data_IF_142288906576
#
_entry.id   IF_142288906576
#
_cell.length_a   1.000
_cell.length_b   1.000
_cell.length_c   1.000
_cell.angle_alpha   90.00
_cell.angle_beta   90.00
_cell.angle_gamma   90.00
#
_symmetry.space_group_name_H-M   'P 1'
#
loop_
_entity.id
_entity.type
_entity.pdbx_description
1 polymer ?
#
# COMPACT_ATOMS: atom_id res chain seq x y z
N UNK A 1 -12.41 6.06 24.84
CA UNK A 1 -14.14 5.85 25.48
C UNK A 1 -14.13 5.42 27.12
N UNK A 2 -15.36 5.08 27.46
CA UNK A 2 -15.66 4.71 28.94
C UNK A 2 -15.93 3.41 28.69
N UNK A 3 -15.75 2.69 30.34
CA UNK A 3 -16.78 1.01 29.94
C UNK A 3 -17.81 0.85 29.68
N UNK A 4 -18.77 1.92 30.14
CA UNK A 4 -20.09 1.48 29.00
C UNK A 4 -20.10 1.60 27.91
N UNK A 5 -19.67 2.66 27.51
CA UNK A 5 -19.54 3.27 26.09
C UNK A 5 -18.70 1.80 25.05
N UNK A 6 -17.79 1.13 25.64
CA UNK A 6 -16.99 0.08 25.25
C UNK A 6 -17.84 -1.46 25.19
N UNK A 7 -18.88 -1.27 26.23
CA UNK A 7 -19.52 -2.42 26.76
C UNK A 7 -20.60 -2.73 25.41
N UNK A 8 -21.34 -1.39 25.51
CA UNK A 8 -22.26 -0.88 24.01
C UNK A 8 -22.00 -1.47 22.80
N UNK A 9 -20.89 -0.64 22.72
CA UNK A 9 -20.49 -0.97 21.45
C UNK A 9 -19.90 -2.71 21.48
N UNK A 10 -19.23 -3.26 21.89
CA UNK A 10 -18.99 -4.45 21.84
C UNK A 10 -20.08 -5.12 21.90
N UNK A 11 -21.26 -4.78 22.12
CA UNK A 11 -22.57 -5.70 22.37
C UNK A 11 -22.88 -5.42 21.09
N UNK A 12 -23.22 -4.25 20.72
CA UNK A 12 -23.46 -4.29 19.01
C UNK A 12 -23.03 -5.27 18.18
N UNK A 13 -21.59 -5.40 18.52
CA UNK A 13 -21.48 -6.72 17.22
C UNK A 13 -21.11 -8.18 17.67
N UNK A 14 -21.32 -8.40 18.76
CA UNK A 14 -21.52 -9.91 19.52
C UNK A 14 -20.33 -10.29 20.09
N UNK A 15 -19.46 -9.02 20.64
CA UNK A 15 -18.04 -9.34 21.04
C UNK A 15 -17.40 -8.97 22.36
N UNK A 16 -18.42 -8.94 22.88
CA UNK A 16 -18.36 -9.10 24.92
C UNK A 16 -17.30 -9.52 25.67
N UNK A 17 -16.39 -10.77 24.79
CA UNK A 17 -15.78 -11.35 25.19
C UNK A 17 -14.12 -10.85 25.15
N UNK A 18 -14.45 -9.51 24.90
CA UNK A 18 -12.83 -8.76 24.77
C UNK A 18 -13.15 -8.22 26.18
N UNK A 19 -13.65 -7.99 27.30
CA UNK A 19 -14.10 -8.04 28.28
C UNK A 19 -13.51 -8.59 29.61
N UNK A 20 -13.34 -9.95 28.95
CA UNK A 20 -13.38 -11.19 29.86
C UNK A 20 -12.61 -10.91 31.09
N UNK A 21 -11.53 -10.04 31.02
CA UNK A 21 -10.32 -10.39 31.53
C UNK A 21 -10.16 -8.69 32.33
N UNK A 22 -11.01 -8.05 32.01
CA UNK A 22 -11.17 -6.74 32.30
C UNK A 22 -11.03 -5.99 33.97
N UNK A 23 -11.48 -6.61 35.08
CA UNK A 23 -11.30 -6.12 36.31
C UNK A 23 -10.09 -7.09 36.88
N UNK A 24 -9.55 -7.90 35.96
CA UNK A 24 -7.82 -8.38 36.26
C UNK A 24 -6.69 -7.37 35.93
N UNK A 25 -7.00 -6.24 34.95
CA UNK A 25 -6.34 -5.52 34.28
C UNK A 25 -5.68 -4.33 35.34
N UNK A 26 -4.23 -3.66 35.08
CA UNK A 26 -3.90 -2.76 36.04
C UNK A 26 -4.78 -1.55 34.80
N UNK A 27 -5.16 -0.13 35.40
CA UNK A 27 -5.36 1.26 34.84
C UNK A 27 -4.30 1.63 33.46
N UNK A 28 -3.61 1.65 33.32
CA UNK A 28 -3.09 1.40 32.03
C UNK A 28 -3.24 0.21 31.50
N UNK A 29 -3.20 -1.33 31.05
CA UNK A 29 -3.97 -1.66 30.11
C UNK A 29 -5.46 -1.86 30.20
N UNK A 30 -6.66 -1.39 31.38
CA UNK A 30 -7.76 -1.14 31.22
C UNK A 30 -7.79 0.06 30.19
N UNK A 31 -7.46 1.27 29.90
CA UNK A 31 -6.72 2.55 29.09
C UNK A 31 -6.26 1.96 27.76
N UNK A 32 -5.54 1.35 27.54
CA UNK A 32 -5.26 0.68 26.01
C UNK A 32 -6.63 -0.26 25.52
N UNK A 33 -7.19 -0.98 26.48
CA UNK A 33 -7.87 -1.73 25.52
C UNK A 33 -9.20 -0.82 25.30
N UNK A 34 -9.99 -0.56 26.25
CA UNK A 34 -10.84 1.08 26.00
C UNK A 34 -10.70 1.70 25.00
N UNK A 35 -8.99 2.23 24.44
CA UNK A 35 -8.62 3.05 23.46
C UNK A 35 -8.84 1.82 21.95
N UNK A 36 -8.34 1.03 22.19
CA UNK A 36 -8.41 0.40 21.26
C UNK A 36 -9.47 -0.32 20.43
N UNK A 37 -10.81 -0.79 21.57
CA UNK A 37 -12.19 -1.14 21.37
C UNK A 37 -12.84 -0.17 20.66
N UNK A 38 -12.12 1.14 20.98
CA UNK A 38 -12.92 3.22 20.39
C UNK A 38 -12.27 3.29 19.03
N UNK A 39 -10.82 2.40 18.71
CA UNK A 39 -10.30 2.79 17.11
C UNK A 39 -10.91 1.78 16.60
N UNK A 40 -10.76 0.62 16.85
CA UNK A 40 -11.62 -0.94 15.76
C UNK A 40 -12.89 -0.69 14.76
N UNK A 41 -13.01 -0.78 13.87
CA UNK A 41 -14.33 -0.80 13.32
C UNK A 41 -14.32 -2.35 12.68
N UNK A 42 -15.23 -3.02 13.85
CA UNK A 42 -15.73 -4.41 14.00
C UNK A 42 -17.05 -4.38 13.32
N UNK A 43 -17.64 -3.89 12.07
CA UNK A 43 -18.14 -3.85 10.84
C UNK A 43 -17.71 -4.48 10.03
N UNK A 44 -16.25 -5.14 9.82
CA UNK A 44 -15.49 -5.83 8.91
C UNK A 44 -16.21 -7.24 9.16
N UNK A 45 -16.33 -7.64 10.66
CA UNK A 45 -16.71 -8.83 10.85
C UNK A 45 -17.78 -9.53 9.79
N UNK A 46 -19.12 -8.70 9.68
CA UNK A 46 -20.07 -9.18 9.40
C UNK A 46 -19.88 -10.11 7.61
N UNK A 47 -18.70 -9.50 7.43
CA UNK A 47 -18.37 -10.41 5.98
C UNK A 47 -18.06 -11.49 6.11
N UNK A 48 -17.33 -11.97 7.84
CA UNK A 48 -17.09 -13.48 7.70
C UNK A 48 -18.13 -14.30 7.44
N UNK A 49 -19.26 -13.71 7.79
CA UNK A 49 -20.44 -14.69 7.25
C UNK A 49 -20.73 -14.32 5.82
N UNK A 50 -20.43 -13.72 5.01
CA UNK A 50 -20.62 -13.80 3.68
C UNK A 50 -19.76 -14.25 2.58
N UNK A 51 -20.46 -14.70 1.47
CA UNK A 51 -19.99 -15.64 0.41
C UNK A 51 -18.51 -14.77 -0.11
N UNK A 52 -17.14 -15.23 0.66
CA UNK A 52 -16.15 -14.51 0.04
C UNK A 52 -15.99 -14.50 -1.24
N UNK A 53 -16.37 -14.73 -2.12
CA UNK A 53 -16.33 -14.74 -3.90
C UNK A 53 -16.70 -13.67 -4.31
N UNK A 54 -15.90 -12.55 -4.16
CA UNK A 54 -16.39 -11.27 -5.16
C UNK A 54 -16.20 -12.14 -6.48
N UNK A 55 -17.16 -12.01 -7.62
CA UNK A 55 -17.69 -12.39 -8.72
C UNK A 55 -17.31 -10.75 -8.95
N UNK A 56 -16.16 -11.55 -10.20
CA UNK A 56 -15.42 -10.03 -11.07
C UNK A 56 -16.27 -9.84 -12.20
N UNK A 57 -16.79 -8.75 -12.72
CA UNK A 57 -17.52 -8.76 -13.99
C UNK A 57 -16.62 -9.04 -15.33
N UNK A 58 -16.81 -8.85 -16.18
CA UNK A 58 -16.66 -9.14 -17.70
C UNK A 58 -15.58 -8.01 -17.68
N UNK A 59 -14.13 -9.05 -17.84
CA UNK A 59 -13.13 -8.73 -17.95
C UNK A 59 -12.31 -8.25 -19.32
N UNK A 60 -12.17 -7.29 -19.56
CA UNK A 60 -12.01 -6.83 -20.88
C UNK A 60 -10.44 -5.86 -21.09
N UNK A 61 -9.23 -6.13 -22.20
CA UNK A 61 -8.17 -5.40 -22.56
C UNK A 61 -8.31 -3.82 -21.76
N UNK A 62 -7.38 -3.04 -21.43
CA UNK A 62 -7.14 -1.86 -20.99
C UNK A 62 -6.01 -1.42 -21.63
N UNK A 63 -6.18 -0.40 -22.91
CA UNK A 63 -5.17 -0.33 -23.44
C UNK A 63 -4.37 0.85 -22.55
N UNK A 64 -2.59 0.19 -22.52
CA UNK A 64 -1.54 1.19 -21.91
C UNK A 64 -0.86 2.60 -22.95
N UNK A 65 -0.83 3.43 -22.36
CA UNK A 65 0.52 4.93 -22.97
C UNK A 65 1.49 3.91 -23.34
N UNK A 66 2.48 3.73 -24.32
CA UNK A 66 3.28 2.71 -24.30
C UNK A 66 4.79 3.86 -24.30
N UNK A 67 5.87 3.21 -24.32
CA UNK A 67 7.37 3.58 -24.37
C UNK A 67 7.19 4.58 -25.74
N UNK A 68 6.81 4.18 -27.01
CA UNK A 68 7.00 4.75 -27.91
C UNK A 68 6.67 6.49 -27.84
N UNK A 69 5.43 6.29 -27.66
CA UNK A 69 4.14 7.17 -27.54
C UNK A 69 4.33 7.97 -26.30
N UNK A 70 5.10 7.56 -25.30
CA UNK A 70 5.60 8.22 -23.97
C UNK A 70 6.83 9.04 -24.54
N UNK A 71 8.18 8.65 -25.42
CA UNK A 71 9.18 9.11 -25.67
C UNK A 71 8.72 10.38 -27.01
N UNK A 72 7.61 10.04 -27.50
CA UNK A 72 7.31 10.93 -28.24
C UNK A 72 6.98 12.44 -27.98
N UNK A 73 6.34 12.31 -26.47
CA UNK A 73 5.67 13.34 -25.92
C UNK A 73 6.35 13.83 -24.76
N UNK A 74 7.77 12.79 -24.75
CA UNK A 74 8.56 13.17 -23.08
C UNK A 74 8.25 14.62 -22.44
N UNK A 75 9.09 15.13 -23.38
CA UNK A 75 9.12 16.66 -22.85
C UNK A 75 8.03 17.65 -22.50
N UNK A 76 6.85 17.51 -23.59
CA UNK A 76 5.33 17.56 -22.87
C UNK A 76 5.25 17.66 -21.66
N UNK A 77 4.77 16.03 -21.42
CA UNK A 77 4.50 15.48 -20.42
C UNK A 77 5.53 15.98 -18.80
N UNK A 78 6.49 15.90 -19.42
CA UNK A 78 7.85 16.14 -18.28
C UNK A 78 7.93 17.90 -17.77
N UNK A 79 7.51 18.75 -19.42
CA UNK A 79 6.95 20.09 -18.31
C UNK A 79 5.74 20.22 -17.65
N UNK A 80 5.16 19.77 -17.97
CA UNK A 80 3.82 20.09 -17.31
C UNK A 80 3.89 19.38 -15.91
N UNK A 81 4.72 17.98 -15.68
CA UNK A 81 4.59 17.69 -14.51
C UNK A 81 5.34 18.50 -13.32
N UNK A 82 6.59 18.75 -13.87
CA UNK A 82 7.38 19.67 -13.55
C UNK A 82 6.60 21.17 -13.13
N UNK A 83 5.97 21.81 -13.65
CA UNK A 83 4.96 22.91 -13.19
C UNK A 83 4.28 22.56 -12.29
N UNK A 84 3.76 21.23 -12.23
CA UNK A 84 2.57 20.79 -11.04
C UNK A 84 3.20 20.48 -9.48
N UNK A 85 4.20 20.24 -10.29
CA UNK A 85 5.48 20.04 -8.70
C UNK A 85 5.86 20.93 -8.16
N UNK A 86 6.17 22.07 -8.91
CA UNK A 86 6.87 23.51 -8.91
C UNK A 86 5.61 24.49 -8.29
N UNK A 87 4.44 23.64 -8.57
CA UNK A 87 3.29 24.87 -8.01
C UNK A 87 2.75 24.59 -6.40
N UNK A 88 3.35 23.26 -6.42
CA UNK A 88 3.33 22.57 -5.03
C UNK A 88 1.62 21.55 -4.78
N UNK A 89 1.65 21.23 -5.87
CA UNK A 89 0.12 20.43 -6.33
C UNK A 89 0.88 19.33 -5.86
N UNK A 90 1.70 18.10 -5.89
CA UNK A 90 1.75 16.86 -5.67
C UNK A 90 2.76 16.47 -4.39
N UNK A 91 2.09 15.42 -4.20
CA UNK A 91 2.47 14.70 -2.57
C UNK A 91 3.12 13.63 -3.06
N UNK A 92 3.81 13.20 -2.53
CA UNK A 92 4.61 11.70 -2.47
C UNK A 92 3.83 10.61 -1.19
N UNK A 93 3.55 9.49 -1.14
CA UNK A 93 2.93 8.50 -0.57
C UNK A 93 3.49 7.32 -0.34
N UNK A 94 4.75 7.14 0.97
CA UNK A 94 5.41 6.28 0.82
C UNK A 94 4.12 5.15 1.99
N UNK A 95 3.98 3.95 1.41
CA UNK A 95 3.40 3.07 2.04
C UNK A 95 4.10 1.78 2.94
N UNK A 96 4.66 2.12 4.13
CA UNK A 96 5.74 1.83 4.52
C UNK A 96 5.32 0.79 5.86
N UNK A 97 4.59 0.26 6.02
CA UNK A 97 3.70 -0.49 7.42
C UNK A 97 3.89 -1.37 7.18
N UNK A 98 4.71 -2.17 6.02
CA UNK A 98 5.27 -3.86 6.64
C UNK A 98 6.83 -3.89 7.35
N UNK A 99 7.19 -5.00 7.41
CA UNK A 99 8.04 -5.40 8.81
C UNK A 99 8.71 -6.40 7.45
N UNK A 100 10.68 -7.03 8.06
CA UNK A 100 11.43 -7.36 7.14
C UNK A 100 11.43 -8.74 7.23
N UNK A 101 10.30 -9.75 8.10
CA UNK A 101 10.07 -10.62 8.03
C UNK A 101 10.57 -12.04 7.18
N UNK A 102 10.25 -11.48 6.14
CA UNK A 102 10.65 -12.45 4.55
C UNK A 102 11.88 -12.08 4.48
N UNK A 103 12.62 -11.19 4.80
CA UNK A 103 14.39 -10.61 4.65
C UNK A 103 15.50 -11.22 5.89
N UNK A 104 14.51 -12.32 6.85
CA UNK A 104 15.11 -12.68 8.29
C UNK A 104 15.04 -11.78 9.27
N UNK A 105 14.73 -10.37 8.71
CA UNK A 105 14.74 -9.30 10.06
C UNK A 105 13.42 -9.21 10.43
N UNK A 106 13.31 -8.89 11.97
CA UNK A 106 12.71 -8.17 12.53
C UNK A 106 11.90 -6.80 12.69
N UNK A 107 12.63 -6.11 12.01
CA UNK A 107 12.64 -4.52 11.57
C UNK A 107 11.87 -4.05 10.88
N UNK A 108 11.37 -2.90 10.25
CA UNK A 108 11.10 -1.99 9.31
C UNK A 108 11.47 -2.60 8.07
N UNK A 109 10.75 -2.72 7.00
CA UNK A 109 11.29 -3.51 6.16
C UNK A 109 12.06 -2.42 5.64
N UNK A 110 11.93 -1.33 5.33
CA UNK A 110 12.57 -0.35 4.73
C UNK A 110 14.11 -0.06 5.82
N UNK A 111 14.60 -0.03 6.64
CA UNK A 111 16.09 -0.13 7.12
C UNK A 111 16.40 -1.52 6.52
N UNK A 112 15.85 -2.24 5.82
CA UNK A 112 16.69 -3.56 5.74
C UNK A 112 18.02 -3.14 4.83
N UNK A 113 19.07 -3.54 5.56
CA UNK A 113 20.51 -3.40 4.56
C UNK A 113 20.40 -3.99 3.03
N UNK A 114 20.63 -2.97 1.71
CA UNK A 114 20.82 -3.96 0.81
C UNK A 114 22.17 -3.85 0.01
N UNK A 115 23.19 -3.23 1.00
CA UNK A 115 24.53 -2.30 -0.07
C UNK A 115 25.21 -4.11 0.35
N UNK A 116 26.31 -3.66 -0.60
CA UNK A 116 27.17 -4.79 -0.83
C UNK A 116 28.70 -3.88 -0.27
N UNK A 117 29.18 -3.26 -0.04
CA UNK A 117 30.65 -2.33 -0.19
C UNK A 117 30.33 -1.12 1.07
N UNK A 118 29.30 -0.88 1.10
CA UNK A 118 28.52 0.46 1.83
C UNK A 118 27.30 0.24 2.04
N UNK A 119 27.44 0.86 3.33
CA UNK A 119 25.59 0.27 4.24
C UNK A 119 24.85 1.43 3.44
N UNK A 120 23.44 0.81 2.65
CA UNK A 120 23.02 1.75 1.64
C UNK A 120 21.37 0.53 2.39
N UNK A 121 20.80 1.61 2.66
CA UNK A 121 19.33 1.36 3.03
C UNK A 121 17.92 1.29 2.15
N UNK A 122 16.81 0.51 2.14
CA UNK A 122 15.57 0.51 0.98
C UNK A 122 15.19 1.92 1.14
N UNK A 123 15.13 2.58 2.32
CA UNK A 123 14.55 4.22 2.83
C UNK A 123 15.14 4.44 2.39
N UNK A 124 16.88 4.48 2.19
CA UNK A 124 17.66 5.87 1.58
C UNK A 124 17.32 5.51 -0.12
N UNK A 125 17.29 4.30 -0.58
CA UNK A 125 17.07 4.55 -2.01
C UNK A 125 16.11 4.91 -2.19
N UNK A 126 14.46 5.13 -1.82
CA UNK A 126 13.21 5.48 -2.32
C UNK A 126 13.88 6.78 -1.80
N UNK A 127 14.25 7.57 -1.29
CA UNK A 127 14.39 8.92 -0.64
C UNK A 127 15.50 9.64 -2.26
N UNK A 128 16.24 9.03 -1.87
CA UNK A 128 17.23 9.18 -3.10
C UNK A 128 17.02 9.53 -4.68
N UNK A 129 15.56 8.24 -4.81
CA UNK A 129 15.18 8.70 -6.09
C UNK A 129 13.74 9.59 -6.51
N UNK A 130 13.68 10.33 -5.02
CA UNK A 130 12.63 11.32 -4.72
C UNK A 130 13.34 12.68 -4.85
N UNK A 131 15.13 12.71 -4.27
CA UNK A 131 15.90 13.48 -4.71
C UNK A 131 15.96 14.02 -5.95
N UNK A 132 16.17 12.72 -6.02
CA UNK A 132 16.61 13.15 -7.42
C UNK A 132 15.77 13.88 -8.56
N UNK A 133 14.15 13.89 -8.31
CA UNK A 133 13.27 15.08 -8.64
C UNK A 133 12.95 16.10 -8.54
N UNK A 134 13.45 16.15 -6.92
CA UNK A 134 13.56 17.38 -6.01
C UNK A 134 14.51 18.04 -6.42
N UNK A 135 16.04 17.68 -7.10
CA UNK A 135 16.83 18.58 -7.14
C UNK A 135 16.39 19.02 -9.27
N UNK A 136 15.61 18.51 -9.78
CA UNK A 136 14.54 18.61 -11.05
C UNK A 136 14.37 19.75 -11.65
N UNK A 137 12.93 18.98 -10.24
CA UNK A 137 12.09 20.49 -10.19
C UNK A 137 12.10 21.47 -9.11
N UNK A 138 13.43 22.07 -8.83
CA UNK A 138 14.20 22.73 -7.88
C UNK A 138 13.09 23.44 -6.62
N UNK A 139 12.46 21.92 -6.48
CA UNK A 139 11.60 22.43 -5.73
C UNK A 139 10.97 20.89 -4.55
N UNK A 140 11.35 20.93 -2.84
CA UNK A 140 10.93 20.21 -2.10
C UNK A 140 9.16 19.75 -2.82
N UNK A 141 9.20 18.29 -2.07
CA UNK A 141 7.89 17.60 -2.70
C UNK A 141 7.55 17.18 -0.67
N UNK A 142 6.74 17.20 -0.63
CA UNK A 142 5.76 16.58 0.82
C UNK A 142 5.43 15.25 0.61
N UNK A 143 6.77 14.56 1.39
CA UNK A 143 6.55 13.22 1.69
C UNK A 143 5.70 12.77 3.05
N UNK A 144 5.01 11.97 2.53
CA UNK A 144 3.80 11.65 3.80
C UNK A 144 4.32 10.11 4.17
N UNK A 145 5.01 9.11 5.30
CA UNK A 145 4.98 8.26 5.41
C UNK A 145 4.04 7.44 6.38
N UNK A 146 3.49 6.55 5.58
CA UNK A 146 2.53 5.39 6.37
C UNK A 146 2.81 3.95 6.99
N UNK A 147 3.26 4.26 8.14
CA UNK A 147 3.79 3.16 8.79
C UNK A 147 3.01 2.36 9.81
N UNK A 148 3.25 1.71 10.69
CA UNK A 148 2.27 0.31 11.04
C UNK A 148 2.31 1.07 12.63
N UNK A 149 1.33 0.41 13.84
CA UNK A 149 1.57 0.08 15.01
C UNK A 149 2.72 -0.85 15.75
N UNK A 150 3.52 -1.48 14.55
CA UNK A 150 4.79 -1.87 14.92
C UNK A 150 5.57 -1.83 14.62
N UNK A 151 5.82 -0.22 13.52
CA UNK A 151 6.94 -0.33 13.43
C UNK A 151 7.08 1.27 13.05
N UNK A 152 6.09 1.64 13.82
CA UNK A 152 6.12 3.26 13.84
C UNK A 152 7.50 4.05 14.60
N UNK A 153 7.68 3.84 15.17
CA UNK A 153 8.55 4.18 16.40
C UNK A 153 9.94 3.82 15.70
N UNK A 154 10.28 2.72 15.62
CA UNK A 154 11.91 2.26 15.07
C UNK A 154 11.46 2.99 13.28
N UNK A 155 10.72 3.30 12.58
CA UNK A 155 10.80 3.88 11.31
C UNK A 155 11.60 5.37 12.02
N UNK A 156 10.56 6.27 12.44
CA UNK A 156 10.92 7.47 12.59
C UNK A 156 12.28 7.74 13.24
N UNK A 157 12.70 6.66 14.04
CA UNK A 157 13.76 6.91 14.67
C UNK A 157 14.93 6.89 13.82
N UNK A 158 14.87 5.94 13.10
CA UNK A 158 15.99 5.47 12.11
C UNK A 158 16.19 6.47 11.31
N UNK A 159 14.94 7.03 10.48
CA UNK A 159 15.27 8.28 9.50
C UNK A 159 15.80 9.40 10.13
N UNK A 160 15.55 9.68 11.38
CA UNK A 160 16.29 10.57 12.07
C UNK A 160 17.83 10.62 12.47
N UNK A 161 17.81 9.58 12.88
CA UNK A 161 18.88 8.79 13.20
C UNK A 161 20.24 8.70 11.70
N UNK A 162 19.56 9.11 10.53
CA UNK A 162 20.17 9.00 9.33
C UNK A 162 19.75 10.04 8.78
N UNK A 163 19.67 11.28 9.56
CA UNK A 163 19.44 12.86 9.01
C UNK A 163 18.36 12.32 7.69
N UNK A 164 17.40 12.09 7.64
CA UNK A 164 16.52 11.83 6.81
C UNK A 164 17.19 11.30 5.08
N UNK A 165 18.52 11.03 4.87
CA UNK A 165 19.00 10.48 3.97
C UNK A 165 19.04 12.01 3.24
N UNK A 166 18.94 13.07 4.26
CA UNK A 166 19.53 14.76 3.48
C UNK A 166 17.72 14.97 2.34
N UNK A 167 16.95 14.40 3.03
CA UNK A 167 15.69 14.68 2.66
C UNK A 167 15.27 16.15 3.89
N UNK A 168 14.61 16.85 3.54
CA UNK A 168 14.33 17.97 5.04
C UNK A 168 12.75 17.39 5.41
N UNK A 169 13.40 17.44 6.74
CA UNK A 169 12.39 17.22 7.82
C UNK A 169 11.17 17.97 7.48
N UNK A 170 10.92 18.96 7.82
CA UNK A 170 10.06 19.81 7.99
C UNK A 170 8.94 19.31 6.38
N UNK A 171 10.03 18.58 5.31
CA UNK A 171 8.85 18.26 4.05
C UNK A 171 8.38 16.65 4.49
N UNK A 172 8.53 16.18 5.73
CA UNK A 172 8.26 14.55 6.01
C UNK A 172 6.89 14.50 7.15
N UNK A 173 5.98 14.10 6.81
CA UNK A 173 5.01 13.46 7.71
C UNK A 173 4.65 12.27 8.04
N UNK A 174 4.74 12.07 9.28
CA UNK A 174 4.38 10.05 9.50
C UNK A 174 2.86 10.54 9.85
N UNK A 175 2.47 9.13 9.50
CA UNK A 175 1.29 9.02 9.94
C UNK A 175 0.75 6.77 9.98
N UNK A 176 0.27 7.05 10.93
CA UNK A 176 0.02 4.93 10.63
C UNK A 176 -1.47 4.81 9.94
N UNK A 177 -1.63 3.74 9.60
CA UNK A 177 -2.24 2.55 9.11
C UNK A 177 -3.34 2.02 10.11
N UNK A 178 -4.42 2.54 9.64
CA UNK A 178 -5.54 1.85 10.77
C UNK A 178 -5.29 0.51 10.76
N UNK A 179 -5.40 -0.08 12.00
CA UNK A 179 -5.72 -1.57 12.23
C UNK A 179 -6.86 -2.13 11.82
N UNK A 180 -7.11 -3.62 11.40
CA UNK A 180 -8.25 -4.29 11.67
C UNK A 180 -7.92 -5.56 12.50
N UNK A 181 -9.37 -5.68 13.04
CA UNK A 181 -9.56 -6.82 14.05
C UNK A 181 -8.90 -7.97 13.21
N UNK A 182 -8.55 -9.19 14.22
CA UNK A 182 -8.08 -10.25 13.90
C UNK A 182 -9.35 -11.33 14.33
N UNK A 183 -9.98 -12.16 13.51
CA UNK A 183 -11.28 -13.19 14.19
C UNK A 183 -10.27 -14.58 13.77
N UNK A 184 -12.14 -15.53 14.68
CA UNK A 184 -11.70 -16.81 14.11
C UNK A 184 -12.59 -17.24 13.03
N UNK A 185 -13.15 -18.53 13.01
CA UNK A 185 -14.22 -18.77 11.49
C UNK A 185 -15.81 -18.46 11.88
N UNK A 186 -16.25 -17.91 13.36
CA UNK A 186 -17.00 -17.70 13.42
C UNK A 186 -17.60 -16.01 13.62
N UNK A 187 -16.09 -15.36 13.65
CA UNK A 187 -16.40 -14.02 13.41
C UNK A 187 -15.74 -13.05 14.95
N UNK A 188 -15.68 -14.38 15.86
CA UNK A 188 -15.05 -13.71 17.35
C UNK A 188 -13.74 -13.16 17.08
N UNK A 189 -13.28 -11.97 17.48
CA UNK A 189 -12.23 -11.30 17.71
C UNK A 189 -11.11 -11.96 18.39
N UNK A 190 -10.05 -12.26 18.29
CA UNK A 190 -8.93 -12.73 18.92
C UNK A 190 -8.92 -11.94 19.43
N UNK A 191 -7.58 -12.10 21.02
CA UNK A 191 -7.01 -11.37 21.88
C UNK A 191 -5.81 -12.00 21.60
N UNK A 192 -4.64 -10.94 21.54
CA UNK A 192 -2.95 -11.20 22.42
C UNK A 192 -2.69 -11.27 23.05
N UNK A 193 -3.63 -10.71 24.03
CA UNK A 193 -2.85 -10.74 25.29
C UNK A 193 -4.58 -9.97 25.97
N UNK A 194 -4.61 -10.59 27.42
CA UNK A 194 -5.65 -10.23 27.98
C UNK A 194 -6.63 -8.80 28.46
N UNK A 195 -5.47 -8.00 27.51
CA UNK A 195 -5.68 -5.93 27.09
C UNK A 195 -5.75 -5.91 26.04
N UNK A 196 -5.29 -6.72 24.86
CA UNK A 196 -4.88 -6.30 23.41
C UNK A 196 -5.91 -7.34 22.66
N UNK A 197 -6.41 -6.88 22.04
CA UNK A 197 -7.27 -7.44 20.43
C UNK A 197 -5.70 -7.90 19.75
N UNK A 198 -6.11 -9.16 18.99
CA UNK A 198 -5.54 -9.24 18.17
C UNK A 198 -5.69 -8.56 17.03
N UNK A 199 -4.96 -7.90 16.48
CA UNK A 199 -5.14 -6.53 14.83
C UNK A 199 -4.05 -7.18 13.85
N UNK A 200 -4.53 -6.28 12.98
CA UNK A 200 -3.69 -6.34 11.81
C UNK A 200 -3.90 -5.21 10.85
N UNK A 201 -2.60 -4.72 10.17
CA UNK A 201 -2.77 -3.70 8.76
C UNK A 201 -4.21 -4.00 8.06
N UNK A 202 -5.07 -3.22 8.01
CA UNK A 202 -6.13 -3.22 7.11
C UNK A 202 -5.59 -3.41 5.96
N UNK A 203 -4.71 -3.64 5.29
CA UNK A 203 -4.28 -3.89 4.06
C UNK A 203 -3.77 -2.62 3.52
N UNK A 204 -3.42 -2.26 1.74
CA UNK A 204 -2.68 -1.14 1.69
C UNK A 204 -3.41 0.03 1.16
N UNK A 205 -4.95 -0.43 0.95
CA UNK A 205 -5.97 0.45 0.45
C UNK A 205 -6.96 1.46 1.52
N UNK A 206 -6.41 0.96 2.64
CA UNK A 206 -6.81 2.05 3.95
C UNK A 206 -6.14 3.17 4.09
N UNK A 207 -5.05 3.28 3.47
CA UNK A 207 -4.16 4.65 2.99
C UNK A 207 -4.86 5.75 3.32
N UNK A 208 -6.18 6.17 2.41
CA UNK A 208 -6.35 7.41 2.68
C UNK A 208 -7.35 7.55 3.28
N UNK A 209 -7.74 6.80 3.94
CA UNK A 209 -8.88 7.09 5.02
C UNK A 209 -7.59 6.93 6.27
N UNK A 210 -6.50 5.77 6.67
CA UNK A 210 -5.63 6.55 7.58
C UNK A 210 -4.96 7.95 7.27
N UNK A 211 -4.95 8.48 6.33
CA UNK A 211 -4.57 10.19 5.98
C UNK A 211 -5.46 11.18 6.58
N UNK A 212 -7.03 10.53 6.19
CA UNK A 212 -7.72 11.46 6.89
C UNK A 212 -7.84 11.75 8.84
N UNK A 213 -7.64 10.17 9.31
CA UNK A 213 -7.75 9.94 10.55
C UNK A 213 -6.86 11.04 11.27
N UNK A 214 -5.37 10.57 10.23
CA UNK A 214 -4.49 11.74 11.25
C UNK A 214 -4.55 12.63 10.94
N UNK A 215 -5.89 13.75 10.21
CA UNK A 215 -5.85 15.01 9.60
C UNK A 215 -4.14 15.43 8.72
N UNK A 216 -3.52 14.41 8.10
CA UNK A 216 -2.72 14.85 7.03
C UNK A 216 -3.24 14.40 5.50
N UNK A 217 -4.39 14.09 4.95
CA UNK A 217 -5.06 14.87 4.15
C UNK A 217 -5.53 16.15 4.00
N UNK A 218 -6.11 16.14 4.97
CA UNK A 218 -6.84 17.62 5.26
C UNK A 218 -5.66 18.99 5.24
N UNK A 219 -4.52 18.38 5.63
CA UNK A 219 -3.41 19.57 5.85
C UNK A 219 -3.29 19.60 4.36
N UNK A 220 -2.61 18.33 3.80
CA UNK A 220 -2.30 18.50 2.58
C UNK A 220 -2.99 18.92 1.11
N UNK A 221 -4.81 19.20 1.44
CA UNK A 221 -5.64 19.22 0.61
C UNK A 221 -5.33 21.06 0.72
N UNK A 222 -4.99 21.91 2.36
CA UNK A 222 -4.86 22.69 2.88
C UNK A 222 -3.82 23.70 2.26
N UNK A 223 -2.53 22.54 1.96
CA UNK A 223 -1.15 22.90 1.10
C UNK A 223 -1.29 23.09 -0.14
N UNK A 224 -2.19 22.88 -0.46
CA UNK A 224 -2.57 23.15 -2.23
C UNK A 224 -2.09 22.01 -2.91
N UNK A 225 -2.30 20.34 -2.32
CA UNK A 225 -1.73 19.39 -3.04
C UNK A 225 -2.89 18.70 -3.71
N UNK A 226 -3.33 18.48 -5.00
CA UNK A 226 -4.21 17.84 -5.79
C UNK A 226 -3.71 16.77 -6.59
N UNK A 227 -2.73 16.37 -6.00
CA UNK A 227 -2.12 14.38 -6.84
C UNK A 227 -1.70 14.31 -5.95
N UNK A 228 -1.83 13.28 -5.19
CA UNK A 228 -1.22 11.80 -4.81
C UNK A 228 -0.51 11.03 -5.12
N UNK A 229 1.36 10.99 -5.75
CA UNK A 229 2.15 10.03 -5.86
C UNK A 229 2.20 8.16 -4.87
N UNK A 230 1.28 7.57 -5.39
CA UNK A 230 1.28 6.42 -4.04
C UNK A 230 2.31 5.17 -4.15
N UNK A 231 3.25 4.93 -3.48
CA UNK A 231 4.05 3.56 -4.19
C UNK A 231 4.96 2.95 -2.62
N UNK A 232 4.67 1.65 -2.77
CA UNK A 232 5.34 1.18 -2.17
C UNK A 232 7.12 0.90 -1.83
N UNK A 233 6.72 0.15 -0.48
CA UNK A 233 8.49 0.40 0.49
C UNK A 233 9.20 -0.38 -0.30
N UNK A 234 8.80 -1.69 -1.12
CA UNK A 234 9.72 -2.63 -1.36
C UNK A 234 10.15 -2.47 -2.90
N UNK A 235 10.19 -2.18 -3.69
CA UNK A 235 10.77 -1.73 -4.92
C UNK A 235 11.59 0.14 -5.13
N UNK A 236 12.84 -0.59 -4.97
CA UNK A 236 14.33 0.25 -5.24
C UNK A 236 14.71 0.81 -5.69
N UNK A 237 14.03 0.79 -7.23
CA UNK A 237 14.35 1.02 -8.73
C UNK A 237 12.99 2.00 -8.71
N UNK A 238 12.12 2.42 -8.52
CA UNK A 238 10.67 3.24 -8.70
C UNK A 238 11.13 4.72 -8.67
N UNK A 239 11.00 5.13 -9.83
CA UNK A 239 10.80 6.72 -9.79
C UNK A 239 9.88 7.48 -9.61
N UNK A 240 10.13 7.73 -7.95
CA UNK A 240 8.59 8.59 -7.50
C UNK A 240 8.47 9.93 -8.05
N UNK A 241 7.55 10.55 -8.12
CA UNK A 241 6.79 11.81 -8.32
C UNK A 241 7.54 12.27 -9.50
N UNK A 242 6.98 10.86 -10.84
CA UNK A 242 8.07 11.29 -11.83
C UNK A 242 7.49 12.14 -12.75
N UNK A 243 8.16 13.28 -13.31
CA UNK A 243 7.23 14.19 -13.92
C UNK A 243 6.47 14.35 -15.20
N UNK A 244 7.43 12.82 -15.87
CA UNK A 244 6.56 12.29 -17.19
C UNK A 244 5.40 11.85 -16.78
N UNK A 245 5.38 11.14 -16.19
CA UNK A 245 3.59 10.08 -15.19
C UNK A 245 2.91 11.41 -15.16
N UNK A 246 3.36 11.76 -14.34
CA UNK A 246 2.47 13.20 -13.59
C UNK A 246 1.83 14.01 -14.63
N UNK A 247 2.28 14.71 -15.81
CA UNK A 247 2.06 15.23 -17.05
C UNK A 247 1.50 14.29 -17.80
N UNK A 248 2.08 13.03 -17.85
CA UNK A 248 0.86 11.98 -19.15
C UNK A 248 -0.56 12.00 -18.14
N UNK A 249 -0.68 11.66 -16.71
CA UNK A 249 -2.31 11.85 -16.25
C UNK A 249 -2.67 12.93 -16.52
N UNK A 250 -2.12 14.33 -16.10
CA UNK A 250 -2.85 15.41 -16.21
C UNK A 250 -3.10 15.70 -17.66
N UNK A 251 -2.52 15.48 -18.73
CA UNK A 251 -2.52 15.86 -19.77
C UNK A 251 -4.20 15.13 -20.31
N UNK A 252 -3.70 14.11 -20.13
CA UNK A 252 -5.20 12.68 -20.63
C UNK A 252 -6.19 13.03 -19.42
N UNK A 253 -6.19 13.93 -18.51
CA UNK A 253 -7.52 14.25 -18.10
C UNK A 253 -8.38 12.98 -17.03
N UNK A 254 -6.90 11.93 -16.72
CA UNK A 254 -7.37 10.88 -16.32
C UNK A 254 -7.62 11.05 -14.42
N UNK A 255 -8.09 10.72 -13.68
CA UNK A 255 -8.67 10.38 -12.34
C UNK A 255 -7.39 9.87 -11.40
N UNK A 256 -6.85 9.05 -12.40
CA UNK A 256 -5.73 8.20 -11.71
C UNK A 256 -4.50 8.04 -12.64
N UNK A 257 -3.28 7.32 -12.42
CA UNK A 257 -2.49 7.03 -13.43
C UNK A 257 -1.82 5.72 -12.29
N UNK A 258 -1.51 4.65 -13.35
CA UNK A 258 -0.99 3.24 -12.77
C UNK A 258 0.46 3.28 -13.44
N UNK A 259 1.70 3.05 -13.00
CA UNK A 259 3.15 2.46 -13.89
C UNK A 259 2.71 1.11 -14.04
N UNK A 260 3.13 0.89 -14.86
CA UNK A 260 3.16 -0.78 -15.27
C UNK A 260 4.18 -0.97 -16.11
N UNK A 261 4.40 -2.07 -16.19
CA UNK A 261 5.50 -2.75 -16.77
C UNK A 261 5.08 -4.15 -17.62
N UNK A 262 5.84 -4.60 -19.17
CA UNK A 262 5.62 -5.66 -19.77
C UNK A 262 5.86 -6.79 -18.57
N UNK A 263 4.64 -7.69 -18.72
CA UNK A 263 4.91 -9.25 -17.85
C UNK A 263 6.17 -9.99 -18.51
N UNK A 264 7.20 -10.63 -17.88
CA UNK A 264 8.07 -11.13 -18.54
C UNK A 264 7.65 -12.64 -19.28
N UNK A 265 6.44 -13.14 -18.67
CA UNK A 265 5.72 -14.50 -19.01
C UNK A 265 4.31 -14.26 -18.60
N UNK A 266 3.72 -14.87 -19.44
CA UNK A 266 2.13 -14.80 -18.95
C UNK A 266 1.54 -15.41 -17.53
N UNK A 267 2.44 -16.20 -17.06
CA UNK A 267 2.29 -16.83 -15.52
C UNK A 267 2.80 -16.03 -14.53
N UNK A 268 3.56 -14.62 -14.67
CA UNK A 268 4.36 -13.79 -13.94
C UNK A 268 3.25 -13.54 -12.69
N UNK A 269 3.72 -13.45 -11.50
CA UNK A 269 2.90 -13.55 -10.55
C UNK A 269 2.65 -11.67 -10.49
N UNK A 270 2.18 -10.84 -10.66
CA UNK A 270 2.26 -9.21 -10.90
C UNK A 270 0.56 -9.50 -11.38
N UNK A 271 -0.27 -8.53 -10.43
CA UNK A 271 -1.80 -7.82 -10.96
C UNK A 271 -1.65 -7.05 -12.33
N UNK A 272 -2.72 -6.99 -12.94
CA UNK A 272 -2.73 -6.60 -14.63
C UNK A 272 -3.67 -5.89 -14.76
N UNK A 273 -3.43 -4.66 -15.00
CA UNK A 273 -3.96 -3.36 -15.86
C UNK A 273 -5.44 -4.49 -16.58
N UNK A 274 -6.55 -4.00 -16.39
CA UNK A 274 -7.83 -3.99 -17.17
C UNK A 274 -8.97 -3.15 -17.24
N UNK A 275 -10.05 -3.78 -18.01
CA UNK A 275 -11.15 -2.95 -17.73
C UNK A 275 -12.50 -4.09 -16.68
N UNK A 276 -12.70 -3.86 -15.98
CA UNK A 276 -13.69 -4.73 -15.95
C UNK A 276 -14.84 -4.23 -15.89
N UNK A 277 -16.48 -4.65 -16.45
CA UNK A 277 -17.25 -3.86 -16.64
C UNK A 277 -17.42 -2.43 -17.32
N UNK A 278 -16.55 -2.35 -18.38
CA UNK A 278 -15.85 -1.05 -18.68
C UNK A 278 -15.45 0.12 -17.87
N UNK A 279 -14.69 -0.11 -16.20
CA UNK A 279 -14.32 0.55 -15.77
C UNK A 279 -13.10 0.18 -15.54
N UNK A 280 -11.79 0.83 -15.26
CA UNK A 280 -10.42 0.30 -14.70
C UNK A 280 -10.40 -0.54 -13.88
N UNK A 281 -9.91 -1.78 -13.99
CA UNK A 281 -9.57 -2.50 -12.61
C UNK A 281 -8.56 -2.96 -12.84
N UNK A 282 -8.14 -3.46 -11.59
CA UNK A 282 -6.68 -5.12 -11.41
C UNK A 282 -6.83 -6.26 -11.34
N UNK A 283 -6.61 -7.23 -12.48
CA UNK A 283 -7.21 -8.66 -11.78
C UNK A 283 -5.71 -9.20 -11.31
N UNK A 284 -5.98 -9.53 -9.97
CA UNK A 284 -4.78 -10.26 -9.42
C UNK A 284 -3.91 -11.73 -10.23
N UNK A 285 -2.82 -12.22 -10.29
CA UNK A 285 -2.64 -13.50 -11.12
C UNK A 285 -3.13 -14.49 -10.71
N UNK A 286 -3.42 -14.22 -9.33
CA UNK A 286 -4.28 -15.97 -8.47
C UNK A 286 -5.84 -16.10 -9.27
N UNK A 287 -6.33 -14.62 -9.81
CA UNK A 287 -7.73 -14.63 -10.51
C UNK A 287 -7.48 -14.67 -12.05
N UNK A 288 -6.82 -14.84 -12.66
CA UNK A 288 -6.79 -14.93 -14.27
C UNK A 288 -7.05 -16.40 -14.21
N UNK A 289 -7.67 -16.23 -15.44
CA UNK A 289 -7.82 -17.91 -15.89
C UNK A 289 -7.10 -18.13 -16.99
N UNK A 290 -6.46 -19.04 -17.31
CA UNK A 290 -5.92 -19.11 -18.26
C UNK A 290 -6.17 -19.03 -19.63
N UNK A 291 -7.24 -18.99 -20.11
CA UNK A 291 -8.03 -18.09 -20.89
C UNK A 291 -7.18 -16.74 -21.18
N UNK A 292 -7.57 -16.11 -19.76
CA UNK A 292 -7.20 -14.42 -20.16
C UNK A 292 -6.01 -14.39 -20.14
N UNK A 293 -5.14 -15.30 -19.19
CA UNK A 293 -3.23 -15.37 -19.34
C UNK A 293 -2.93 -15.99 -20.87
N UNK A 294 -3.44 -16.42 -21.48
CA UNK A 294 -3.38 -16.57 -23.04
C UNK A 294 -3.84 -15.85 -24.23
N UNK A 295 -4.61 -15.18 -23.43
CA UNK A 295 -5.69 -13.96 -24.84
C UNK A 295 -4.82 -13.04 -25.75
N UNK A 296 -4.65 -13.29 -26.56
CA UNK A 296 -4.00 -12.07 -27.86
C UNK A 296 -5.43 -10.76 -28.69
N UNK A 297 -4.28 -10.21 -28.20
CA UNK A 297 -4.98 -8.77 -28.96
C UNK A 297 -5.38 -8.74 -30.70
N UNK A 298 -5.78 -7.92 -31.48
CA UNK A 298 -6.06 -7.89 -32.27
C UNK A 298 -4.54 -8.08 -33.38
N UNK A 299 -3.36 -7.76 -33.35
CA UNK A 299 -2.01 -7.70 -33.71
C UNK A 299 -1.38 -9.04 -32.61
N UNK A 300 -1.88 -10.05 -32.45
CA UNK A 300 -1.62 -11.24 -32.05
C UNK A 300 -0.58 -11.23 -30.92
N UNK A 301 -0.37 -9.75 -29.75
CA UNK A 301 0.17 -9.88 -28.85
C UNK A 301 -0.39 -9.95 -27.69
N UNK A 302 0.24 -10.68 -26.83
CA UNK A 302 -0.76 -11.12 -25.03
C UNK A 302 -1.66 -9.25 -24.95
N UNK A 303 -2.92 -9.86 -24.47
CA UNK A 303 -3.88 -9.04 -24.53
C UNK A 303 -3.78 -8.48 -23.05
N UNK A 304 -3.63 -9.23 -21.90
CA UNK A 304 -3.38 -8.94 -20.50
C UNK A 304 -2.03 -8.98 -20.09
N UNK A 305 -0.80 -8.05 -20.22
CA UNK A 305 0.36 -8.32 -20.18
C UNK A 305 0.99 -6.95 -19.74
N UNK A 306 0.73 -5.91 -19.09
CA UNK A 306 1.08 -4.70 -18.11
C UNK A 306 0.42 -4.65 -16.90
N UNK A 307 1.55 -5.49 -16.49
CA UNK A 307 1.81 -5.40 -14.81
C UNK A 307 1.58 -3.93 -13.77
N UNK A 308 1.20 -4.28 -12.59
CA UNK A 308 0.97 -2.94 -12.14
C UNK A 308 2.22 -3.33 -11.24
N UNK A 309 3.20 -2.20 -10.63
CA UNK A 309 4.23 -2.66 -9.60
C UNK A 309 3.94 -1.60 -8.55
N UNK A 310 3.08 -1.36 -7.92
CA UNK A 310 2.16 -0.47 -6.86
C UNK A 310 2.88 0.81 -6.83
N UNK A 311 2.93 1.56 -7.93
CA UNK A 311 3.32 3.38 -8.17
C UNK A 311 2.16 3.76 -9.17
N UNK A 312 1.23 4.67 -7.89
CA UNK A 312 0.17 5.16 -8.72
C UNK A 312 0.19 6.59 -8.83
N UNK A 313 -0.64 7.16 -8.88
CA UNK A 313 -1.17 8.75 -9.41
C UNK A 313 -2.90 8.62 -9.10
N UNK A 314 -3.12 9.42 -7.67
CA UNK A 314 -4.49 9.38 -7.90
C UNK A 314 -4.26 11.31 -7.73
N UNK A 315 -5.75 11.47 -8.21
CA UNK A 315 -6.61 12.97 -8.05
C UNK A 315 -6.86 13.33 -6.93
N UNK A 316 -6.61 13.86 -5.72
CA UNK A 316 -7.15 14.32 -4.37
C UNK A 316 -8.89 14.46 -4.50
N UNK A 317 -9.51 15.08 -5.78
CA UNK A 317 -10.65 15.81 -5.84
C UNK A 317 -11.61 14.17 -6.03
N UNK A 318 -10.81 13.14 -6.33
CA UNK A 318 -12.04 11.91 -7.27
C UNK A 318 -11.92 10.88 -6.01
N UNK A 319 -10.57 11.05 -5.44
CA UNK A 319 -10.71 10.65 -4.04
C UNK A 319 -11.14 10.79 -3.04
N UNK A 320 -11.58 11.93 -2.80
CA UNK A 320 -12.73 12.85 -1.88
C UNK A 320 -13.77 12.00 -2.13
N UNK A 321 -14.49 11.62 -3.58
CA UNK A 321 -15.83 11.14 -4.20
C UNK A 321 -15.85 9.85 -3.60
N UNK A 322 -14.70 9.04 -3.83
CA UNK A 322 -14.47 7.76 -3.42
C UNK A 322 -14.62 7.22 -1.98
N UNK A 323 -14.36 8.31 -1.19
CA UNK A 323 -13.87 8.35 0.49
C UNK A 323 -14.58 7.65 1.39
N UNK A 324 -16.24 7.92 1.20
CA UNK A 324 -17.03 7.28 1.74
C UNK A 324 -17.91 6.23 0.55
N UNK A 325 -17.47 6.01 -0.25
CA UNK A 325 -17.69 4.19 -0.42
C UNK A 325 -16.67 3.37 0.29
N UNK A 326 -18.00 2.20 0.52
CA UNK A 326 -17.27 0.76 0.91
C UNK A 326 -16.12 0.27 0.43
N UNK A 327 -15.49 0.22 0.17
CA UNK A 327 -13.83 -0.77 -0.52
C UNK A 327 -14.23 -2.38 -0.28
N UNK A 328 -14.07 -3.02 -0.94
CA UNK A 328 -14.17 -4.36 -1.24
C UNK A 328 -13.61 -4.82 -0.05
N UNK A 329 -13.81 -5.82 1.10
CA UNK A 329 -13.15 -6.19 1.63
C UNK A 329 -12.61 -8.11 1.47
N UNK A 330 -10.91 -7.88 1.62
CA UNK A 330 -10.87 -9.34 1.05
C UNK A 330 -10.51 -9.82 2.68
N UNK A 331 -11.21 -11.14 2.73
CA UNK A 331 -11.16 -11.87 3.91
C UNK A 331 -10.01 -12.91 3.45
N UNK A 332 -8.72 -12.95 4.34
CA UNK A 332 -7.68 -14.05 3.89
C UNK A 332 -7.65 -14.93 5.77
N UNK A 333 -7.21 -16.26 5.05
CA UNK A 333 -6.95 -17.03 6.44
C UNK A 333 -5.61 -16.96 6.81
N UNK A 334 -5.71 -16.84 8.25
CA UNK A 334 -3.87 -16.53 8.49
C UNK A 334 -3.27 -17.49 9.69
N UNK A 335 -2.76 -17.83 10.30
CA UNK A 335 -2.62 -18.42 11.37
C UNK A 335 -2.81 -16.97 12.43
N UNK A 336 -3.11 -17.26 13.51
CA UNK A 336 -3.33 -15.92 14.24
C UNK A 336 -2.98 -15.84 15.43
N UNK A 337 -2.01 -15.81 16.41
CA UNK A 337 -1.42 -15.83 17.91
C UNK A 337 -2.61 -15.12 18.64
N UNK A 338 -2.85 -16.02 19.17
CA UNK A 338 -4.35 -15.47 20.10
C UNK A 338 -3.99 -15.97 21.92
N UNK A 339 -4.76 -15.84 22.72
CA UNK A 339 -5.20 -16.47 23.87
C UNK A 339 -6.09 -17.50 23.63
N UNK A 340 -6.07 -18.46 24.26
CA UNK A 340 -7.01 -19.33 24.38
C UNK A 340 -8.18 -19.34 24.98
N UNK A 341 -9.40 -20.44 25.67
CA UNK A 341 -10.50 -19.96 26.90
C UNK A 341 -10.07 -19.76 27.82
N UNK A 342 -8.69 -20.14 28.35
CA UNK A 342 -8.16 -20.05 29.79
C UNK A 342 -7.21 -18.94 29.59
N UNK A 343 -6.93 -18.31 28.51
CA UNK A 343 -6.00 -17.07 28.75
C UNK A 343 -4.63 -17.33 28.65
N UNK A 344 -4.27 -18.50 28.18
CA UNK A 344 -3.11 -19.18 27.81
C UNK A 344 -2.68 -18.50 25.94
N UNK A 345 -0.77 -18.28 25.75
CA UNK A 345 -0.96 -17.80 24.61
C UNK A 345 -0.62 -18.86 23.64
N UNK A 346 -1.46 -19.09 22.50
CA UNK A 346 -0.98 -19.68 21.87
C UNK A 346 -0.74 -19.32 20.45
N UNK A 347 0.27 -20.64 19.47
CA UNK A 347 0.45 -19.86 18.58
C UNK A 347 0.10 -21.40 17.39
N UNK A 348 -0.99 -20.88 16.77
CA UNK A 348 -1.32 -22.06 16.23
C UNK A 348 0.03 -22.78 14.67
N UNK A 349 -0.27 -23.87 14.12
CA UNK A 349 0.68 -24.35 13.18
C UNK A 349 -0.29 -24.44 11.87
N UNK A 350 -1.63 -24.37 11.89
CA UNK A 350 -2.03 -24.50 11.08
C UNK A 350 -2.72 -22.90 11.09
N UNK A 351 -3.46 -22.57 10.13
CA UNK A 351 -4.50 -21.05 9.80
C UNK A 351 -5.85 -21.91 10.70
N UNK A 352 -5.97 -20.46 11.29
CA UNK A 352 -7.12 -20.54 12.82
C UNK A 352 -8.28 -19.42 12.43
N UNK A 353 -8.50 -18.87 11.66
CA UNK A 353 -9.28 -17.74 10.97
C UNK A 353 -8.66 -16.56 10.29
N UNK A 354 -9.50 -15.58 10.19
CA UNK A 354 -9.53 -14.19 9.60
C UNK A 354 -8.33 -13.08 9.51
N UNK A 355 -8.22 -12.31 8.32
CA UNK A 355 -7.99 -11.03 8.86
C UNK A 355 -8.19 -10.57 7.23
N UNK A 356 -8.51 -9.24 7.59
CA UNK A 356 -9.48 -8.07 6.67
C UNK A 356 -8.40 -7.45 6.22
N UNK A 357 -8.52 -7.38 4.98
CA UNK A 357 -7.39 -6.41 4.27
C UNK A 357 -8.25 -5.56 3.17
N UNK A 358 -8.28 -4.39 3.08
CA UNK A 358 -8.68 -3.83 1.71
C UNK A 358 -7.57 -2.82 0.86
N UNK A 359 -7.37 -3.31 -0.26
CA UNK A 359 -6.20 -3.04 -1.33
C UNK A 359 -6.37 -1.74 -2.44
N UNK A 360 -5.31 -1.13 -2.18
CA UNK A 360 -5.47 -0.11 -3.39
C UNK A 360 -5.90 0.09 -4.79
N UNK A 361 -5.47 -1.54 -5.46
CA UNK A 361 -6.11 -1.91 -6.46
C UNK A 361 -7.31 -1.49 -6.53
N UNK A 362 -8.45 -1.51 -5.73
CA UNK A 362 -9.45 -1.88 -5.41
C UNK A 362 -10.04 -0.27 -5.67
N UNK A 363 -9.62 0.56 -5.09
CA UNK A 363 -9.45 2.45 -4.84
C UNK A 363 -9.62 2.85 -6.97
N UNK A 364 -9.05 1.84 -7.62
CA UNK A 364 -9.06 2.21 -8.95
C UNK A 364 -10.24 1.82 -9.79
N UNK A 365 -10.49 0.73 -9.32
CA UNK A 365 -12.61 0.11 -9.86
C UNK A 365 -13.31 1.61 -9.14
N UNK A 366 -13.03 2.30 -8.48
CA UNK A 366 -14.30 2.93 -7.92
C UNK A 366 -13.60 4.45 -9.05
N UNK A 367 -12.83 4.69 -9.73
CA UNK A 367 -12.33 5.61 -9.95
C UNK A 367 -13.22 5.28 -11.57
N UNK A 368 -13.50 6.73 -12.23
CA UNK A 368 -13.84 7.08 -13.51
C UNK A 368 -12.63 6.57 -14.27
N UNK A 369 -11.57 6.71 -14.45
CA UNK A 369 -10.54 6.36 -15.40
C UNK A 369 -9.05 6.33 -14.59
N UNK A 370 -8.35 5.79 -15.50
CA UNK A 370 -7.12 5.41 -14.90
C UNK A 370 -6.13 5.03 -16.20
N UNK A 371 -5.26 5.69 -16.28
CA UNK A 371 -3.79 5.88 -17.13
C UNK A 371 -2.77 4.43 -17.32
N UNK A 372 -2.71 3.61 -17.75
CA UNK A 372 -1.83 2.69 -17.31
C UNK A 372 -0.89 3.37 -18.33
N UNK A 373 0.79 3.58 -17.46
CA UNK A 373 1.87 4.20 -17.92
C UNK A 373 3.11 3.25 -18.18
N UNK A 374 3.29 2.83 -19.21
CA UNK A 374 4.31 1.86 -19.34
C UNK A 374 5.96 2.64 -18.93
N UNK A 375 6.84 1.66 -18.08
CA UNK A 375 8.04 1.81 -17.63
C UNK A 375 8.85 0.67 -18.14
N UNK A 376 10.14 1.31 -18.67
CA UNK A 376 10.86 0.12 -18.36
C UNK A 376 11.46 -0.65 -17.12
N UNK A 377 11.35 -1.64 -17.23
CA UNK A 377 10.98 -2.71 -16.44
C UNK A 377 12.29 -2.76 -15.74
N UNK A 378 13.34 -3.26 -15.92
CA UNK A 378 14.74 -2.87 -15.41
C UNK A 378 15.33 -1.93 -15.16
N UNK A 379 14.39 -0.67 -15.50
CA UNK A 379 15.19 0.84 -14.40
C UNK A 379 14.07 1.69 -13.85
N UNK A 380 12.93 0.53 -13.59
CA UNK A 380 11.71 1.11 -12.54
C UNK A 380 11.47 -0.38 -11.87
N UNK A 381 11.89 -1.04 -11.86
CA UNK A 381 11.16 -2.27 -11.02
C UNK A 381 11.57 -3.28 -10.51
N UNK A 382 12.43 -3.62 -9.48
CA UNK A 382 13.00 -4.23 -8.46
C UNK A 382 12.90 -4.15 -7.36
N UNK A 383 11.70 -5.39 -7.05
CA UNK A 383 11.08 -5.01 -5.54
C UNK A 383 11.72 -6.49 -4.81
N UNK A 384 11.32 -6.26 -3.60
CA UNK A 384 12.52 -7.04 -2.88
C UNK A 384 11.61 -7.88 -2.11
N UNK A 385 11.27 -8.87 -1.96
CA UNK A 385 9.90 -9.46 -1.52
C UNK A 385 10.75 -10.90 -0.50
N UNK A 386 11.62 -11.11 -1.09
CA UNK A 386 12.50 -12.11 -0.20
C UNK A 386 13.81 -12.19 -0.32
N UNK A 387 14.35 -12.68 0.24
CA UNK A 387 16.17 -12.41 0.56
C UNK A 387 16.59 -13.22 -0.69
N UNK A 388 16.06 -14.27 -1.54
CA UNK A 388 16.92 -14.83 -2.67
C UNK A 388 15.81 -15.13 -3.42
N UNK A 389 16.39 -15.51 -4.92
CA UNK A 389 15.63 -15.98 -6.20
C UNK A 389 14.67 -14.48 -6.79
N UNK A 390 13.41 -14.93 -7.36
CA UNK A 390 12.75 -13.77 -7.69
C UNK A 390 12.32 -12.59 -6.43
N UNK A 391 12.24 -11.10 -7.10
CA UNK A 391 11.94 -9.94 -6.68
C UNK A 391 12.54 -10.11 -4.81
N UNK A 392 14.15 -10.40 -4.93
CA UNK A 392 14.58 -10.35 -4.08
C UNK A 392 15.63 -9.61 -3.82
N UNK A 393 16.29 -9.46 -2.65
CA UNK A 393 17.28 -8.98 -1.84
C UNK A 393 18.89 -8.89 -3.48
N UNK A 394 19.15 -10.31 -3.75
CA UNK A 394 19.99 -10.70 -4.95
C UNK A 394 19.66 -10.06 -5.87
N UNK A 395 18.29 -10.11 -6.77
CA UNK A 395 18.10 -8.93 -7.71
C UNK A 395 17.82 -7.88 -7.88
N UNK A 396 17.54 -7.58 -6.87
CA UNK A 396 17.34 -5.96 -6.94
C UNK A 396 18.91 -5.41 -6.81
N UNK A 397 19.97 -5.97 -6.05
CA UNK A 397 21.54 -5.44 -6.07
C UNK A 397 21.80 -5.46 -7.38
N UNK A 398 21.44 -6.72 -8.88
CA UNK A 398 21.60 -6.71 -9.93
C UNK A 398 21.36 -5.36 -10.73
N UNK A 399 20.09 -4.98 -9.94
CA UNK A 399 19.30 -4.38 -10.99
C UNK A 399 19.95 -3.06 -10.74
N UNK A 400 20.09 -2.72 -9.47
CA UNK A 400 20.80 -1.31 -8.92
C UNK A 400 22.31 -1.26 -9.67
N UNK A 401 22.94 -2.40 -9.56
CA UNK A 401 24.60 -2.33 -10.05
C UNK A 401 24.11 -1.64 -12.13
N UNK A 402 23.11 -2.99 -12.62
CA UNK A 402 23.14 -2.21 -14.10
C UNK A 402 22.27 -1.05 -14.27
N UNK A 403 21.73 0.01 -13.14
CA UNK A 403 21.41 0.91 -12.95
C UNK A 403 22.57 2.17 -12.83
N UNK A 404 23.79 1.66 -12.46
CA UNK A 404 25.13 2.39 -12.07
C UNK A 404 24.86 3.18 -10.55
N UNK A 405 24.39 2.28 -9.96
CA UNK A 405 24.03 2.63 -8.43
C UNK A 405 24.66 1.75 -7.73
N UNK A 406 25.58 2.29 -6.93
CA UNK A 406 26.66 1.81 -6.39
C UNK A 406 26.05 1.19 -4.37
N UNK A 407 25.87 -0.48 -4.19
CA UNK A 407 25.60 -0.79 -3.05
C UNK A 407 26.63 -0.83 -2.00
#
# INVERSE_FOLDING_TARGET
MDYKQAKDKLLTYGQEHVLKYYDELNEEQQQKLLTQIGDIDFSVLKSVKEEHKVQKGKITPLAAMQLPEIREKEDTFRALGLSAIREGKVGAVLLAGGMGTRLGSDDPKGMYNIGMTKDVYIFQRLIENLLDVVKEADTYIPLYVMTSDKNHEATVSFLKEHDYFGYKEECITFFMQEMAPASDYEGKVYMEEKWKISTSPNGNGGWYSSMHKWKVAQKAMADGVEWLNVFAVDNVLQRIADPCFIGAVISNGCAAGSKVVRKCAPDEKVGVMCLEDGRPSIVEYYELTEELMNAKDENGDPAYYFGVILNYLFKVADLEKIREKNLPLHVVEKKIPCLDENGAYQKPEKPNGYKFEQLVLDMIHELDSCLPFEVERNREFAPIKNATGVDSVESARILCKENGIEL
#
